data_IF_551322109422
#
_entry.id   IF_551322109422
#
_cell.length_a   1.000
_cell.length_b   1.000
_cell.length_c   1.000
_cell.angle_alpha   90.00
_cell.angle_beta   90.00
_cell.angle_gamma   90.00
#
_symmetry.space_group_name_H-M   'P 1'
#
loop_
_entity.id
_entity.type
_entity.pdbx_description
1 polymer ?
#
# COMPACT_ATOMS: atom_id res chain seq x y z
N UNK A 1 -2.28 -18.92 -6.97
CA UNK A 1 -1.08 -18.06 -6.19
C UNK A 1 -1.37 -18.58 -4.57
N UNK A 2 -2.60 -19.11 -4.81
CA UNK A 2 -2.81 -19.84 -2.96
C UNK A 2 -1.71 -20.83 -2.32
N UNK A 3 -2.34 -22.02 -3.66
CA UNK A 3 -1.38 -23.08 -2.92
C UNK A 3 0.26 -23.00 -3.10
N UNK A 4 0.89 -22.31 -3.88
CA UNK A 4 2.12 -22.46 -3.48
C UNK A 4 2.42 -21.34 -2.22
N UNK A 5 2.19 -20.33 -1.57
CA UNK A 5 2.11 -20.09 -0.83
C UNK A 5 1.96 -20.74 0.36
N UNK A 6 1.17 -21.52 0.71
CA UNK A 6 1.03 -22.84 1.48
C UNK A 6 2.02 -23.50 1.50
N UNK A 7 2.45 -24.26 0.57
CA UNK A 7 3.70 -25.28 0.53
C UNK A 7 5.17 -24.56 0.56
N UNK A 8 5.09 -23.51 0.58
CA UNK A 8 6.75 -22.54 1.47
C UNK A 8 6.80 -22.64 2.04
N UNK A 9 5.49 -22.07 3.10
CA UNK A 9 4.92 -22.15 4.84
C UNK A 9 5.42 -23.58 5.01
N UNK A 10 5.01 -24.91 4.64
CA UNK A 10 4.99 -26.16 4.98
C UNK A 10 6.34 -26.67 5.05
N UNK A 11 7.17 -25.96 3.85
CA UNK A 11 8.49 -26.10 3.38
C UNK A 11 8.58 -27.57 2.13
N UNK A 12 7.51 -27.44 2.07
CA UNK A 12 7.53 -28.65 0.80
C UNK A 12 7.69 -28.04 -0.68
N UNK A 13 9.20 -27.96 -0.49
CA UNK A 13 9.76 -27.18 -1.97
C UNK A 13 9.74 -28.40 -3.44
N UNK A 14 9.34 -29.39 -2.90
CA UNK A 14 9.28 -30.41 -4.23
C UNK A 14 8.21 -29.99 -4.97
N UNK A 15 6.84 -29.68 -4.30
CA UNK A 15 5.35 -29.47 -4.41
C UNK A 15 5.78 -28.30 -5.10
N UNK A 16 6.36 -27.06 -4.27
CA UNK A 16 6.94 -25.75 -5.03
C UNK A 16 7.21 -25.80 -6.75
N UNK A 17 8.32 -26.84 -6.45
CA UNK A 17 9.21 -26.79 -7.62
C UNK A 17 7.82 -27.23 -9.18
N UNK A 18 7.27 -28.17 -8.85
CA UNK A 18 5.77 -29.03 -9.50
C UNK A 18 5.29 -27.65 -9.97
N UNK A 19 5.08 -26.90 -8.70
CA UNK A 19 4.04 -25.57 -9.07
C UNK A 19 4.43 -24.42 -10.20
N UNK A 20 6.00 -24.65 -9.69
CA UNK A 20 6.90 -23.58 -10.93
C UNK A 20 6.84 -23.90 -12.22
N UNK A 21 7.10 -25.52 -12.30
CA UNK A 21 6.43 -26.41 -13.73
C UNK A 21 5.63 -26.01 -14.50
N UNK A 22 4.74 -25.81 -13.37
CA UNK A 22 2.72 -26.10 -13.90
C UNK A 22 2.47 -24.21 -14.62
N UNK A 23 3.38 -23.44 -13.39
CA UNK A 23 3.30 -21.84 -14.13
C UNK A 23 3.70 -22.13 -15.65
N UNK A 24 5.14 -22.26 -15.69
CA UNK A 24 5.73 -21.96 -16.95
C UNK A 24 5.35 -22.31 -18.27
N UNK A 25 4.41 -23.46 -18.02
CA UNK A 25 3.30 -24.13 -18.90
C UNK A 25 2.54 -23.04 -19.60
N UNK A 26 1.61 -22.35 -18.50
CA UNK A 26 0.93 -21.11 -18.78
C UNK A 26 1.77 -19.77 -19.55
N UNK A 27 3.30 -19.77 -19.05
CA UNK A 27 3.71 -19.06 -19.64
C UNK A 27 4.63 -19.25 -20.97
N UNK A 28 4.34 -20.45 -21.78
CA UNK A 28 4.82 -20.67 -22.89
C UNK A 28 3.66 -20.65 -23.73
N UNK A 29 2.24 -20.72 -23.19
CA UNK A 29 0.99 -20.85 -23.89
C UNK A 29 0.57 -19.59 -24.27
N UNK A 30 1.30 -18.61 -23.27
CA UNK A 30 1.02 -16.83 -23.64
C UNK A 30 2.10 -16.28 -24.31
N UNK A 31 3.00 -17.52 -24.99
CA UNK A 31 4.25 -16.79 -25.75
C UNK A 31 5.17 -15.99 -25.54
N UNK A 32 5.27 -16.05 -23.92
CA UNK A 32 6.55 -15.02 -23.49
C UNK A 32 7.36 -15.54 -23.48
N UNK A 33 7.99 -16.91 -23.33
CA UNK A 33 8.87 -17.95 -23.55
C UNK A 33 9.59 -17.47 -24.62
N UNK A 34 11.05 -17.65 -24.72
CA UNK A 34 11.68 -18.14 -25.82
C UNK A 34 12.82 -19.71 -25.65
N UNK A 35 13.09 -20.19 -27.04
CA UNK A 35 13.42 -21.28 -27.60
C UNK A 35 15.01 -21.65 -26.55
N UNK A 36 15.92 -20.43 -26.47
CA UNK A 36 16.77 -20.16 -25.37
C UNK A 36 16.38 -20.75 -24.10
N UNK A 37 15.25 -19.71 -23.46
CA UNK A 37 15.27 -19.88 -22.34
C UNK A 37 14.51 -21.36 -22.08
N UNK A 38 13.77 -21.84 -22.98
CA UNK A 38 13.27 -23.39 -23.06
C UNK A 38 13.97 -24.45 -22.65
N UNK A 39 15.62 -24.01 -23.55
CA UNK A 39 16.74 -25.18 -23.38
C UNK A 39 17.41 -24.71 -21.91
N UNK A 40 17.08 -23.47 -21.39
CA UNK A 40 18.36 -23.58 -19.95
C UNK A 40 17.18 -24.09 -18.53
N UNK A 41 15.74 -24.15 -18.69
CA UNK A 41 14.85 -24.99 -18.02
C UNK A 41 15.17 -26.31 -18.16
N UNK A 42 15.38 -26.64 -19.55
CA UNK A 42 15.30 -28.57 -19.33
C UNK A 42 16.12 -28.64 -19.06
N UNK A 43 17.61 -28.07 -19.24
CA UNK A 43 18.85 -28.83 -18.77
C UNK A 43 18.80 -28.46 -17.13
N UNK A 44 18.20 -27.27 -16.66
CA UNK A 44 18.31 -27.75 -14.94
C UNK A 44 17.54 -28.28 -14.58
N UNK A 45 16.33 -28.92 -15.47
CA UNK A 45 15.25 -29.92 -14.66
C UNK A 45 15.80 -31.45 -15.03
N UNK A 46 17.31 -31.57 -16.03
CA UNK A 46 17.75 -32.43 -16.65
C UNK A 46 19.01 -32.67 -15.60
N UNK A 47 19.53 -31.89 -14.90
CA UNK A 47 20.44 -31.69 -13.41
C UNK A 47 19.55 -31.70 -12.54
N UNK A 48 18.33 -32.22 -12.05
CA UNK A 48 17.78 -32.63 -10.87
C UNK A 48 17.44 -31.61 -10.04
N UNK A 49 16.90 -30.07 -10.75
CA UNK A 49 16.30 -29.25 -10.27
C UNK A 49 14.68 -29.71 -10.32
N UNK A 50 14.03 -29.44 -8.94
CA UNK A 50 12.61 -30.07 -8.44
C UNK A 50 11.94 -28.84 -9.73
N UNK A 51 11.81 -28.18 -10.13
CA UNK A 51 11.26 -27.53 -10.85
C UNK A 51 11.68 -25.85 -11.54
N UNK A 52 11.88 -25.47 -12.73
CA UNK A 52 11.95 -24.00 -13.61
C UNK A 52 11.45 -23.41 -14.12
N UNK A 53 11.55 -22.23 -13.76
CA UNK A 53 10.60 -21.32 -15.23
C UNK A 53 10.96 -20.15 -15.37
N UNK A 54 10.38 -19.50 -16.22
CA UNK A 54 10.87 -18.02 -16.72
C UNK A 54 10.76 -17.17 -15.34
N UNK A 55 11.75 -16.52 -14.97
CA UNK A 55 11.25 -14.70 -13.88
C UNK A 55 10.84 -13.45 -15.41
N UNK A 56 10.16 -12.87 -14.49
CA UNK A 56 9.64 -11.40 -14.79
C UNK A 56 8.71 -11.51 -15.45
N UNK A 57 8.38 -10.16 -16.45
CA UNK A 57 7.80 -9.55 -17.26
C UNK A 57 7.09 -10.91 -18.74
N UNK A 58 8.34 -11.65 -18.94
CA UNK A 58 8.44 -12.31 -20.35
C UNK A 58 9.34 -11.29 -21.55
N UNK A 59 9.92 -12.18 -22.72
CA UNK A 59 10.54 -11.52 -23.46
C UNK A 59 12.42 -11.85 -23.22
N UNK A 60 12.60 -12.82 -22.41
CA UNK A 60 13.63 -13.76 -22.34
C UNK A 60 14.78 -13.66 -21.57
N UNK A 61 15.11 -13.00 -20.52
CA UNK A 61 16.76 -12.82 -20.11
C UNK A 61 16.87 -14.06 -19.07
N UNK A 62 16.46 -13.84 -18.13
CA UNK A 62 16.36 -14.73 -16.96
C UNK A 62 15.49 -15.89 -16.59
N UNK A 63 15.86 -17.29 -16.02
CA UNK A 63 15.08 -18.42 -15.62
C UNK A 63 15.06 -18.38 -13.85
N UNK A 64 14.62 -19.25 -13.07
CA UNK A 64 14.54 -19.24 -11.95
C UNK A 64 14.63 -21.00 -11.79
N UNK A 65 15.79 -21.97 -11.18
CA UNK A 65 15.57 -22.92 -10.79
C UNK A 65 15.52 -23.59 -9.58
N UNK A 66 14.39 -24.30 -9.14
CA UNK A 66 14.41 -24.75 -7.67
C UNK A 66 15.08 -25.84 -7.46
N UNK A 67 15.53 -26.15 -6.38
CA UNK A 67 16.57 -27.37 -6.30
C UNK A 67 17.19 -27.66 -4.75
N UNK A 68 18.48 -28.97 -4.42
CA UNK A 68 18.56 -28.70 -3.31
C UNK A 68 20.12 -28.41 -3.41
N UNK A 69 20.30 -27.71 -2.22
CA UNK A 69 21.95 -27.44 -2.15
C UNK A 69 22.75 -28.54 -2.43
N UNK A 70 22.90 -29.55 -2.55
CA UNK A 70 23.64 -30.16 -3.05
C UNK A 70 23.93 -30.72 -4.77
N UNK A 71 22.58 -30.00 -5.20
CA UNK A 71 22.64 -30.37 -7.09
C UNK A 71 23.05 -28.99 -7.38
N UNK A 72 23.40 -27.92 -6.63
CA UNK A 72 23.45 -26.72 -7.52
C UNK A 72 24.62 -26.73 -8.27
N UNK A 73 25.84 -27.41 -8.41
CA UNK A 73 26.99 -27.05 -8.78
C UNK A 73 26.58 -27.87 -10.11
N UNK A 74 25.75 -28.80 -10.24
CA UNK A 74 25.38 -30.03 -11.30
C UNK A 74 24.17 -29.08 -12.37
N UNK A 75 23.45 -28.33 -11.52
CA UNK A 75 22.88 -27.72 -11.66
C UNK A 75 23.26 -26.14 -12.62
N UNK A 76 23.89 -25.99 -11.98
CA UNK A 76 25.07 -24.24 -12.74
C UNK A 76 25.56 -24.73 -13.82
N UNK A 77 26.58 -26.16 -14.35
CA UNK A 77 27.08 -26.56 -15.36
C UNK A 77 26.28 -26.91 -16.32
N UNK A 78 25.17 -27.41 -15.90
CA UNK A 78 24.40 -27.03 -17.11
C UNK A 78 23.64 -25.65 -17.98
N UNK A 79 23.66 -25.51 -16.71
CA UNK A 79 22.77 -24.13 -17.35
C UNK A 79 24.37 -23.06 -18.47
N UNK A 80 25.17 -23.30 -17.60
CA UNK A 80 26.31 -22.53 -18.42
C UNK A 80 26.57 -23.48 -19.84
N UNK A 81 26.64 -24.71 -19.45
CA UNK A 81 26.80 -25.69 -21.09
C UNK A 81 25.73 -25.08 -22.39
N UNK A 82 24.56 -24.65 -21.74
CA UNK A 82 23.75 -24.65 -22.49
C UNK A 82 23.81 -22.92 -23.11
N UNK A 83 24.62 -22.37 -22.45
CA UNK A 83 25.02 -20.86 -22.66
C UNK A 83 24.33 -19.99 -21.84
N UNK A 84 23.55 -20.04 -20.41
CA UNK A 84 23.92 -19.21 -19.78
C UNK A 84 24.17 -18.91 -18.89
N UNK A 85 24.06 -17.32 -17.88
CA UNK A 85 25.25 -17.32 -17.26
C UNK A 85 24.30 -17.46 -15.69
N UNK A 86 25.16 -18.24 -14.76
CA UNK A 86 24.70 -18.40 -13.41
C UNK A 86 24.71 -17.55 -12.36
N UNK A 87 23.49 -16.88 -11.94
CA UNK A 87 23.79 -15.43 -10.74
C UNK A 87 23.49 -16.48 -10.13
N UNK A 88 24.85 -15.41 -8.70
CA UNK A 88 24.60 -16.73 -7.61
C UNK A 88 23.82 -15.41 -6.40
N UNK A 89 22.69 -15.90 -5.86
CA UNK A 89 21.61 -15.60 -5.15
C UNK A 89 21.37 -16.21 -4.67
N UNK A 90 21.60 -15.35 -3.32
CA UNK A 90 21.02 -15.57 -1.69
C UNK A 90 19.17 -15.66 -1.45
N UNK A 91 18.74 -16.71 -0.99
CA UNK A 91 17.45 -16.34 -0.66
C UNK A 91 16.85 -16.02 0.91
N UNK A 92 18.19 -15.24 1.08
CA UNK A 92 17.83 -14.48 2.16
C UNK A 92 18.16 -12.94 2.48
N UNK A 93 18.30 -12.38 1.03
CA UNK A 93 18.72 -10.96 0.97
C UNK A 93 17.39 -10.35 1.70
N UNK A 94 17.74 -9.27 2.51
CA UNK A 94 16.67 -8.28 2.78
C UNK A 94 15.72 -7.65 1.41
N UNK A 95 14.74 -8.32 1.11
CA UNK A 95 13.83 -7.48 0.45
C UNK A 95 13.55 -5.93 0.21
N UNK A 96 12.78 -5.38 -0.89
CA UNK A 96 12.08 -4.16 -0.60
C UNK A 96 11.34 -4.30 0.96
N UNK A 97 11.33 -3.21 2.07
CA UNK A 97 10.81 -3.25 3.11
C UNK A 97 9.82 -1.65 2.78
N UNK A 98 8.84 -1.41 3.00
CA UNK A 98 8.47 0.19 3.22
C UNK A 98 8.71 0.34 4.38
N UNK A 99 9.74 1.45 4.38
CA UNK A 99 9.61 2.22 5.57
C UNK A 99 9.28 2.58 6.32
N UNK A 100 8.18 2.66 7.06
CA UNK A 100 7.53 3.84 7.48
C UNK A 100 7.92 4.30 8.42
N UNK A 101 7.74 5.69 9.13
CA UNK A 101 7.21 6.31 10.27
C UNK A 101 6.24 5.95 11.25
N UNK A 102 5.05 5.78 10.64
CA UNK A 102 4.21 5.41 11.45
C UNK A 102 4.77 4.01 11.86
N UNK A 103 3.94 4.44 13.28
CA UNK A 103 3.83 2.96 14.57
C UNK A 103 2.72 2.22 14.31
N UNK A 104 3.40 1.06 13.83
CA UNK A 104 2.24 0.02 12.99
C UNK A 104 2.07 -0.52 14.76
N UNK A 105 2.25 -0.66 16.10
CA UNK A 105 1.65 -0.65 16.89
C UNK A 105 0.64 -0.06 17.91
N UNK A 106 0.68 0.97 17.12
CA UNK A 106 -0.39 1.74 17.59
C UNK A 106 -2.20 1.69 17.35
N UNK A 107 -2.32 1.82 18.51
CA UNK A 107 -4.02 1.07 18.73
C UNK A 107 -4.88 2.03 18.63
N UNK A 108 -5.91 1.66 17.58
CA UNK A 108 -7.01 2.32 16.73
C UNK A 108 -8.30 2.17 17.76
N UNK A 109 -9.19 2.78 17.97
CA UNK A 109 -10.29 2.44 18.46
C UNK A 109 -11.21 1.38 17.01
N UNK A 110 -11.79 0.43 17.58
CA UNK A 110 -12.87 -0.49 16.53
C UNK A 110 -14.03 -0.47 16.60
N UNK A 111 -15.01 -0.07 16.00
CA UNK A 111 -16.26 -0.16 15.99
C UNK A 111 -17.13 -1.04 15.32
N UNK A 112 -18.19 -1.23 15.63
CA UNK A 112 -19.53 -2.02 14.54
C UNK A 112 -19.75 -0.75 13.83
N UNK A 113 -20.71 -1.56 13.08
CA UNK A 113 -21.84 -0.31 11.84
C UNK A 113 -22.29 0.82 12.04
N UNK A 114 -22.93 0.89 13.70
CA UNK A 114 -23.41 1.76 14.49
C UNK A 114 -22.26 2.98 15.36
N UNK A 115 -21.35 2.84 15.07
CA UNK A 115 -20.18 3.78 15.65
C UNK A 115 -19.82 3.25 16.54
N UNK A 116 -20.43 1.99 17.65
CA UNK A 116 -19.90 1.79 18.90
C UNK A 116 -18.76 0.71 19.18
N UNK A 117 -18.20 1.11 20.19
CA UNK A 117 -17.00 0.65 20.55
C UNK A 117 -16.75 -0.68 20.64
N UNK A 118 -15.97 -1.65 20.11
CA UNK A 118 -15.90 -3.36 20.32
C UNK A 118 -14.62 -3.52 20.28
N UNK A 119 -13.55 -2.51 20.27
CA UNK A 119 -12.36 -3.09 20.95
C UNK A 119 -11.22 -2.19 20.51
N UNK A 120 -9.99 -2.40 20.53
CA UNK A 120 -9.30 -1.79 19.68
C UNK A 120 -7.96 -2.93 19.16
N UNK A 121 -7.52 -2.23 18.05
CA UNK A 121 -6.34 -3.37 17.04
C UNK A 121 -5.39 -2.08 16.71
N UNK A 122 -4.82 -3.25 16.43
CA UNK A 122 -3.21 -2.22 16.04
C UNK A 122 -3.55 -1.78 14.68
N UNK A 123 -2.77 -0.23 13.98
CA UNK A 123 -2.88 0.45 12.87
C UNK A 123 -2.51 -1.37 12.05
N UNK A 124 -1.25 -1.96 12.15
CA UNK A 124 -1.22 -2.60 11.08
C UNK A 124 -2.49 -3.82 10.73
N UNK A 125 -2.92 -4.36 11.90
CA UNK A 125 -4.31 -5.10 11.74
C UNK A 125 -5.17 -4.07 10.99
N UNK A 126 -5.88 -2.73 11.59
CA UNK A 126 -6.64 -1.98 10.77
C UNK A 126 -6.26 -1.97 9.49
N UNK A 127 -5.09 -1.91 8.48
CA UNK A 127 -4.87 -0.98 7.32
C UNK A 127 -4.50 -2.72 6.20
N UNK A 128 -4.83 -3.82 6.83
CA UNK A 128 -5.12 -4.96 6.41
C UNK A 128 -5.95 -6.10 6.73
N UNK A 129 -7.23 -5.53 7.63
CA UNK A 129 -8.02 -6.36 7.54
C UNK A 129 -9.44 -4.94 7.27
N UNK A 130 -10.41 -5.22 5.92
CA UNK A 130 -11.21 -4.28 5.54
C UNK A 130 -12.65 -4.27 6.43
N UNK A 131 -12.68 -5.72 7.20
CA UNK A 131 -13.71 -5.88 8.22
C UNK A 131 -13.55 -5.31 9.63
N UNK A 132 -12.59 -4.56 9.80
CA UNK A 132 -12.09 -4.10 10.75
C UNK A 132 -12.49 -2.62 10.83
N UNK A 133 -13.67 -2.14 10.94
CA UNK A 133 -14.03 -0.65 11.46
C UNK A 133 -13.50 -0.10 12.21
N UNK A 134 -12.91 0.93 11.91
CA UNK A 134 -12.22 1.64 12.68
C UNK A 134 -12.35 3.53 12.51
N UNK A 135 -12.24 3.81 13.65
CA UNK A 135 -12.50 5.76 13.80
C UNK A 135 -11.67 6.12 13.51
N UNK A 136 -11.78 7.25 12.47
CA UNK A 136 -10.92 7.86 11.72
C UNK A 136 -11.62 9.36 11.89
N UNK A 137 -10.84 10.98 11.81
CA UNK A 137 -11.02 12.35 11.86
C UNK A 137 -10.85 12.79 10.45
N UNK A 138 -11.36 13.19 9.72
CA UNK A 138 -11.06 14.14 8.49
C UNK A 138 -11.46 15.76 9.10
N UNK A 139 -10.46 16.49 8.09
CA UNK A 139 -10.70 18.19 8.50
C UNK A 139 -10.71 18.80 7.47
N UNK A 140 -11.61 19.36 6.69
CA UNK A 140 -11.07 20.06 5.51
C UNK A 140 -11.39 22.04 5.95
N UNK A 141 -10.19 22.31 5.73
CA UNK A 141 -9.74 23.87 6.01
C UNK A 141 -9.87 24.59 5.07
N UNK A 142 -10.77 25.73 4.99
CA UNK A 142 -10.96 26.61 4.33
C UNK A 142 -9.88 28.19 4.29
N UNK A 143 -9.23 28.66 3.47
CA UNK A 143 -9.29 30.14 3.45
C UNK A 143 -10.34 31.41 3.19
N UNK A 144 -10.23 32.18 3.70
CA UNK A 144 -10.83 33.38 3.20
C UNK A 144 -11.68 33.33 1.69
N UNK A 145 -11.17 32.88 1.19
CA UNK A 145 -11.50 33.19 -0.33
C UNK A 145 -12.48 31.92 -0.90
N UNK A 146 -12.40 31.15 0.75
CA UNK A 146 -13.06 29.58 -0.10
C UNK A 146 -12.22 28.39 -0.63
N UNK A 147 -10.54 28.58 -0.90
CA UNK A 147 -9.84 27.93 -1.57
C UNK A 147 -10.17 26.60 0.05
N UNK A 148 -9.72 25.57 -0.93
CA UNK A 148 -9.77 24.20 0.39
C UNK A 148 -8.11 23.91 0.23
N UNK A 149 -7.45 23.80 1.70
CA UNK A 149 -6.20 23.10 1.95
C UNK A 149 -6.02 21.64 1.36
N UNK A 150 -5.28 21.35 0.23
CA UNK A 150 -4.85 20.36 0.11
C UNK A 150 -3.78 19.74 0.65
N UNK A 151 -3.62 18.89 1.40
CA UNK A 151 -1.86 18.03 1.56
C UNK A 151 -1.19 17.58 0.95
N UNK A 152 0.16 17.06 0.31
CA UNK A 152 1.17 16.24 -0.05
C UNK A 152 1.20 15.74 1.13
N UNK A 153 1.04 14.34 1.10
CA UNK A 153 1.70 13.47 1.88
C UNK A 153 2.93 13.12 2.03
N UNK A 154 3.79 13.14 3.49
CA UNK A 154 4.92 12.79 3.38
C UNK A 154 5.43 11.41 2.17
N UNK A 155 6.39 11.05 2.24
CA UNK A 155 6.82 9.48 1.28
C UNK A 155 7.08 8.44 2.13
N UNK A 156 6.98 8.62 3.45
CA UNK A 156 7.01 7.77 4.87
C UNK A 156 6.40 7.42 5.46
N UNK A 157 5.02 7.56 4.92
CA UNK A 157 3.60 7.60 5.00
C UNK A 157 3.23 5.70 4.80
N UNK A 158 2.86 5.07 5.81
CA UNK A 158 2.35 3.84 5.27
C UNK A 158 1.41 3.47 4.40
N UNK A 159 0.11 4.57 4.63
CA UNK A 159 -0.60 4.71 3.59
C UNK A 159 -0.57 6.33 2.83
N UNK A 160 -1.04 5.42 1.51
CA UNK A 160 -1.00 6.85 0.40
C UNK A 160 0.36 7.32 0.62
N UNK A 161 1.38 7.31 0.75
CA UNK A 161 2.85 7.86 0.75
C UNK A 161 2.94 8.84 -0.57
N UNK A 162 2.94 9.98 -0.77
CA UNK A 162 3.31 10.84 -1.73
C UNK A 162 1.87 11.14 -2.57
N UNK A 163 1.04 10.66 -1.99
CA UNK A 163 -0.50 11.50 -2.68
C UNK A 163 -0.87 12.40 -1.85
N UNK A 164 -1.80 13.16 -2.83
CA UNK A 164 -2.52 14.35 -2.25
C UNK A 164 -3.97 13.90 -1.25
N UNK A 165 -3.88 14.17 -0.33
CA UNK A 165 -5.01 14.14 0.94
C UNK A 165 -5.84 15.82 0.91
N UNK A 166 -6.80 15.63 1.37
CA UNK A 166 -7.50 16.73 2.66
C UNK A 166 -6.75 17.36 3.49
N UNK A 167 -7.15 18.21 4.06
CA UNK A 167 -6.00 19.18 4.87
C UNK A 167 -5.50 18.25 5.92
N UNK A 168 -5.96 18.01 6.85
CA UNK A 168 -5.81 16.43 7.80
C UNK A 168 -6.65 15.97 8.32
N UNK A 169 -5.99 14.32 8.23
CA UNK A 169 -6.53 13.17 8.52
C UNK A 169 -5.81 12.03 9.14
N UNK A 170 -6.48 11.67 10.55
CA UNK A 170 -5.71 10.59 11.48
C UNK A 170 -6.83 9.89 11.89
N UNK A 171 -6.44 8.67 12.83
CA UNK A 171 -6.72 7.86 13.37
C UNK A 171 -7.71 8.13 14.87
N UNK A 172 -8.45 8.15 15.58
CA UNK A 172 -9.24 7.75 17.00
C UNK A 172 -8.55 7.12 17.62
N UNK A 173 -7.17 7.58 18.36
CA UNK A 173 -6.42 6.06 19.42
C UNK A 173 -7.28 5.40 20.18
N UNK A 174 -7.17 4.61 21.35
CA UNK A 174 -7.27 4.23 22.44
C UNK A 174 -7.52 5.25 23.46
N UNK A 175 -8.94 5.37 23.94
CA UNK A 175 -9.93 5.70 24.88
C UNK A 175 -9.92 7.32 24.36
N UNK A 176 -9.44 7.76 23.33
CA UNK A 176 -9.93 9.05 22.85
C UNK A 176 -10.95 9.29 22.18
N UNK A 177 -11.71 10.75 22.17
CA UNK A 177 -12.77 10.97 21.59
C UNK A 177 -12.46 11.47 20.32
N UNK A 178 -13.67 11.92 18.95
CA UNK A 178 -13.08 12.04 17.84
C UNK A 178 -12.42 13.58 17.67
N UNK A 179 -12.93 14.68 18.86
CA UNK A 179 -13.07 15.77 18.88
C UNK A 179 -11.59 16.12 19.12
N UNK A 180 -11.47 15.31 20.59
CA UNK A 180 -9.48 15.24 21.31
C UNK A 180 -8.97 14.85 19.79
N UNK A 181 -9.08 13.52 18.81
CA UNK A 181 -8.69 13.75 18.04
C UNK A 181 -8.40 15.15 16.41
N UNK A 182 -9.24 15.33 16.63
CA UNK A 182 -9.20 16.73 15.56
C UNK A 182 -8.32 17.54 15.67
N UNK A 183 -8.38 17.71 17.57
CA UNK A 183 -6.93 18.59 17.49
C UNK A 183 -6.06 18.54 17.80
N UNK A 184 -5.88 17.18 18.01
CA UNK A 184 -4.47 16.82 17.92
C UNK A 184 -3.85 16.33 17.10
N UNK A 185 -4.34 15.72 15.85
CA UNK A 185 -4.15 15.70 14.37
C UNK A 185 -3.77 16.65 13.67
N UNK A 186 -4.64 18.05 13.73
CA UNK A 186 -4.56 19.14 13.33
C UNK A 186 -3.25 20.15 13.88
N UNK A 187 -2.86 19.86 14.91
CA UNK A 187 -2.09 20.32 15.59
C UNK A 187 -0.30 19.60 14.67
N UNK A 188 -0.43 18.94 14.89
CA UNK A 188 0.66 17.41 14.85
C UNK A 188 0.73 17.64 13.50
N UNK A 189 0.05 17.48 12.19
CA UNK A 189 0.44 17.38 10.99
C UNK A 189 0.52 18.83 10.29
N UNK A 190 -0.39 20.02 10.94
CA UNK A 190 0.37 21.36 10.51
C UNK A 190 0.39 22.47 11.25
N UNK A 191 0.50 21.90 12.15
CA UNK A 191 1.03 23.26 13.31
C UNK A 191 0.00 24.31 14.00
N UNK A 192 -1.18 23.98 13.89
CA UNK A 192 -2.27 24.74 13.94
C UNK A 192 -3.27 24.59 14.89
N UNK A 193 -4.58 25.67 15.39
CA UNK A 193 -5.39 25.12 15.95
C UNK A 193 -6.62 25.71 15.66
N UNK A 194 -7.57 25.27 15.24
CA UNK A 194 -8.91 26.45 14.49
C UNK A 194 -10.26 25.64 15.15
N UNK A 195 -11.31 26.52 15.19
CA UNK A 195 -12.24 26.35 15.56
C UNK A 195 -12.87 25.38 14.58
N UNK A 196 -13.67 24.31 14.92
CA UNK A 196 -14.32 22.96 14.20
C UNK A 196 -15.55 22.57 14.36
N UNK A 197 -16.13 22.40 12.97
CA UNK A 197 -17.91 22.30 12.76
C UNK A 197 -17.70 20.72 12.16
N UNK A 198 -17.96 19.92 12.68
CA UNK A 198 -18.79 18.83 12.65
C UNK A 198 -20.06 18.73 11.31
N UNK A 199 -19.68 18.07 10.07
CA UNK A 199 -20.32 18.09 9.01
C UNK A 199 -20.98 16.53 8.66
N UNK A 200 -20.23 15.85 9.37
CA UNK A 200 -20.90 14.39 9.57
C UNK A 200 -20.28 13.24 9.88
N UNK A 201 -20.43 12.12 9.81
CA UNK A 201 -19.98 10.99 9.92
C UNK A 201 -20.73 10.46 9.14
N UNK A 202 -19.33 9.47 8.15
CA UNK A 202 -18.95 8.37 7.08
C UNK A 202 -18.32 7.50 7.41
N UNK A 203 -19.11 6.13 6.79
CA UNK A 203 -17.99 4.86 6.24
C UNK A 203 -17.44 5.30 4.98
N UNK A 204 -16.10 5.20 5.02
CA UNK A 204 -15.07 5.09 4.04
C UNK A 204 -14.56 3.75 3.50
N UNK A 205 -14.65 3.20 2.81
CA UNK A 205 -14.13 1.64 2.32
C UNK A 205 -13.22 1.76 1.09
N UNK A 206 -12.09 1.34 1.47
CA UNK A 206 -10.93 0.72 0.34
C UNK A 206 -10.62 -0.11 0.25
N UNK A 207 -9.93 -1.14 -0.89
CA UNK A 207 -9.31 -1.96 -0.77
C UNK A 207 -8.72 -2.99 0.87
N UNK A 208 -8.09 -1.64 0.83
CA UNK A 208 -7.31 -2.53 2.16
C UNK A 208 -7.89 -1.82 3.20
N UNK A 209 -8.45 -0.94 4.11
CA UNK A 209 -9.35 -0.59 5.17
C UNK A 209 -10.88 -0.28 4.97
N UNK A 210 -11.23 -0.02 6.59
CA UNK A 210 -12.98 0.39 6.63
C UNK A 210 -12.31 1.16 7.36
N UNK A 211 -12.97 2.86 7.51
CA UNK A 211 -12.93 3.96 8.37
C UNK A 211 -14.47 4.47 8.82
N UNK A 212 -14.63 4.64 10.08
CA UNK A 212 -15.91 5.14 10.44
C UNK A 212 -15.08 6.69 10.98
N UNK A 213 -15.44 7.91 9.41
CA UNK A 213 -14.61 8.56 9.24
C UNK A 213 -15.69 10.18 10.15
N UNK A 214 -15.21 10.73 10.78
CA UNK A 214 -16.03 11.98 11.24
C UNK A 214 -15.54 13.20 10.92
N UNK A 215 -15.67 14.16 9.64
CA UNK A 215 -15.60 15.27 9.02
C UNK A 215 -15.71 16.59 9.61
N UNK A 216 -15.15 17.41 9.84
CA UNK A 216 -14.58 18.40 10.34
C UNK A 216 -14.35 19.67 9.50
N UNK A 217 -15.28 20.87 9.09
CA UNK A 217 -14.68 21.75 8.58
C UNK A 217 -14.30 22.41 9.24
N UNK A 218 -13.44 23.69 9.20
CA UNK A 218 -12.74 24.59 9.81
C UNK A 218 -12.06 25.65 8.79
N UNK A 219 -11.40 26.99 9.62
CA UNK A 219 -10.69 28.18 8.69
C UNK A 219 -9.68 28.14 9.30
N UNK A 220 -8.62 28.57 8.56
CA UNK A 220 -7.57 28.74 9.20
C UNK A 220 -6.46 29.56 7.75
N UNK A 221 -5.87 30.44 8.13
CA UNK A 221 -5.02 31.04 6.74
C UNK A 221 -3.82 30.88 7.38
N UNK A 222 -3.60 29.94 8.50
CA UNK A 222 -1.79 29.73 8.76
C UNK A 222 -1.55 30.54 9.69
N UNK A 223 0.09 30.57 10.56
CA UNK A 223 0.82 29.87 9.28
C UNK A 223 0.95 28.43 9.44
N UNK A 224 1.31 27.51 9.38
CA UNK A 224 1.13 25.95 9.04
C UNK A 224 3.11 25.95 9.40
N UNK A 225 3.17 25.01 10.48
CA UNK A 225 4.31 23.98 10.99
C UNK A 225 4.06 22.62 10.29
N UNK A 226 4.47 22.46 8.66
CA UNK A 226 4.23 21.18 8.66
C UNK A 226 5.14 20.38 9.69
N UNK A 227 4.59 19.09 9.62
CA UNK A 227 5.15 17.64 10.37
C UNK A 227 6.22 17.12 8.93
N UNK A 228 7.31 17.19 9.17
CA UNK A 228 8.16 16.45 7.60
C UNK A 228 7.81 14.72 7.61
N UNK A 229 7.57 14.16 8.62
CA UNK A 229 7.23 12.73 8.72
C UNK A 229 5.86 12.97 8.04
N UNK A 230 4.76 13.87 8.39
CA UNK A 230 3.70 13.69 7.68
C UNK A 230 3.14 14.29 6.40
N UNK A 231 3.69 15.48 6.06
CA UNK A 231 3.09 16.37 5.25
C UNK A 231 4.77 16.98 4.40
N UNK A 232 4.82 16.70 3.25
CA UNK A 232 5.63 17.18 2.53
C UNK A 232 5.33 18.57 2.35
N UNK A 233 4.21 19.01 1.68
CA UNK A 233 3.58 20.15 1.41
C UNK A 233 2.12 20.75 1.78
N UNK A 234 1.46 21.83 1.77
CA UNK A 234 0.06 22.51 1.41
C UNK A 234 0.64 23.50 0.39
N UNK A 235 -1.14 22.97 0.13
CA UNK A 235 -1.40 24.12 -1.40
C UNK A 235 -3.51 24.12 -1.36
N UNK A 236 -3.11 25.58 -1.28
CA UNK A 236 -4.22 26.51 -1.20
C UNK A 236 -5.13 25.95 -2.98
N UNK A 237 -5.77 25.31 -3.20
CA UNK A 237 -7.03 24.51 -4.11
C UNK A 237 -8.43 25.25 -4.35
N UNK A 238 -8.48 25.58 -5.50
CA UNK A 238 -10.40 26.39 -5.59
C UNK A 238 -10.97 25.08 -5.85
N UNK A 239 -11.95 24.19 -5.26
CA UNK A 239 -12.82 23.13 -5.30
C UNK A 239 -12.82 22.91 -6.59
N UNK A 240 -13.53 23.77 -7.52
CA UNK A 240 -13.47 23.89 -9.36
C UNK A 240 -12.40 22.99 -9.72
N UNK A 241 -11.30 23.78 -9.65
CA UNK A 241 -9.68 23.46 -9.89
C UNK A 241 -9.33 22.29 -9.62
N UNK A 242 -9.96 22.12 -8.24
CA UNK A 242 -9.35 20.42 -8.27
C UNK A 242 -10.19 19.62 -8.81
N UNK A 243 -11.17 19.15 -9.44
CA UNK A 243 -11.74 18.75 -10.31
C UNK A 243 -11.44 18.38 -11.31
N UNK A 244 -10.42 19.87 -12.34
CA UNK A 244 -9.74 20.23 -13.77
C UNK A 244 -8.57 19.39 -13.23
N UNK A 245 -8.22 19.57 -12.15
CA UNK A 245 -6.80 18.91 -12.25
C UNK A 245 -6.91 17.19 -11.95
N UNK A 246 -7.58 16.89 -11.25
CA UNK A 246 -7.86 14.83 -10.86
C UNK A 246 -8.11 14.79 -12.91
N UNK A 247 -9.02 15.34 -13.11
CA UNK A 247 -9.23 14.89 -14.59
C UNK A 247 -8.32 14.78 -15.55
N UNK A 248 -7.33 15.97 -15.53
CA UNK A 248 -5.97 16.10 -16.15
C UNK A 248 -4.92 15.23 -15.43
N UNK A 249 -5.27 14.36 -14.56
CA UNK A 249 -4.30 13.31 -14.10
C UNK A 249 -2.95 14.62 -13.04
N UNK A 250 -2.82 15.75 -12.59
CA UNK A 250 -2.22 16.82 -12.33
C UNK A 250 -2.34 16.14 -11.20
N UNK A 251 -2.59 16.11 -10.42
CA UNK A 251 -3.17 15.50 -8.92
C UNK A 251 -3.61 14.13 -8.93
N UNK A 252 -3.21 13.32 -7.96
CA UNK A 252 -3.33 11.95 -7.49
C UNK A 252 -3.66 11.71 -5.75
N UNK A 253 -5.75 12.20 -5.81
CA UNK A 253 -5.82 11.64 -4.47
C UNK A 253 -5.54 10.65 -3.86
N UNK A 254 -5.43 10.16 -2.25
CA UNK A 254 -5.79 9.34 -1.61
C UNK A 254 -7.25 8.56 -1.88
N UNK A 255 -7.70 7.43 -2.13
CA UNK A 255 -8.69 6.89 -2.36
C UNK A 255 -9.68 7.47 -1.37
N UNK A 256 -9.26 7.50 0.05
CA UNK A 256 -10.18 8.02 0.98
C UNK A 256 -10.02 9.52 1.20
N UNK A 257 -9.42 10.00 0.67
CA UNK A 257 -9.95 11.65 0.80
C UNK A 257 -10.67 12.07 -0.67
N UNK A 258 -10.70 10.87 -1.67
CA UNK A 258 -11.10 11.34 -2.71
C UNK A 258 -13.54 11.35 -2.44
N UNK A 259 -12.89 10.19 -1.46
CA UNK A 259 -14.42 9.45 -0.92
C UNK A 259 -14.92 10.70 0.08
N UNK A 260 -14.00 11.46 0.64
CA UNK A 260 -14.42 12.47 1.61
C UNK A 260 -14.72 13.43 1.21
N UNK A 261 -14.44 14.08 -0.13
CA UNK A 261 -14.46 15.20 -1.00
C UNK A 261 -16.26 14.47 -1.37
N UNK A 262 -16.40 13.77 -2.11
CA UNK A 262 -17.60 13.54 -2.53
C UNK A 262 -18.61 13.00 -1.64
N UNK A 263 -18.77 12.73 -0.78
CA UNK A 263 -19.24 12.62 0.47
C UNK A 263 -19.89 14.16 1.42
N UNK A 264 -19.24 14.58 1.13
CA UNK A 264 -18.94 15.91 1.95
C UNK A 264 -19.62 17.16 0.74
N UNK A 265 -19.94 16.55 -0.57
CA UNK A 265 -19.87 17.37 -1.66
C UNK A 265 -19.10 18.42 -2.02
N UNK A 266 -17.80 18.53 -1.81
CA UNK A 266 -16.70 19.47 -2.08
C UNK A 266 -16.20 19.11 -3.39
N UNK A 267 -16.31 17.74 -4.19
CA UNK A 267 -15.88 17.17 -5.02
C UNK A 267 -17.29 16.43 -5.68
N UNK A 268 -17.63 17.22 -7.01
CA UNK A 268 -19.15 17.04 -7.71
C UNK A 268 -18.83 15.41 -8.44
#
# INVERSE_FOLDING_TARGET
VGEAKLRILEGDWERVGKLMDFNHEYLRDLGVSTEKLEDLILAAKKAGAWGAKLSGAGGGDCMIALARSEKREEISRAIEKTGGEVLDVSAHAEGARVETTDDQQELFTVVDEKDRIIGYKTRYECHHTPHLIHRTIGILLFDKQGRLLLQKRSSTKDMGAGLWGISTGGHVLKDESYEEASRRELLEELGVGAELEEIGTYCIETKTETEMSRIYKGASDGPFRLHPHEVDRVEWVDPKELSRRLLARDIKLTDWSRQVLQKTGVLA
#
